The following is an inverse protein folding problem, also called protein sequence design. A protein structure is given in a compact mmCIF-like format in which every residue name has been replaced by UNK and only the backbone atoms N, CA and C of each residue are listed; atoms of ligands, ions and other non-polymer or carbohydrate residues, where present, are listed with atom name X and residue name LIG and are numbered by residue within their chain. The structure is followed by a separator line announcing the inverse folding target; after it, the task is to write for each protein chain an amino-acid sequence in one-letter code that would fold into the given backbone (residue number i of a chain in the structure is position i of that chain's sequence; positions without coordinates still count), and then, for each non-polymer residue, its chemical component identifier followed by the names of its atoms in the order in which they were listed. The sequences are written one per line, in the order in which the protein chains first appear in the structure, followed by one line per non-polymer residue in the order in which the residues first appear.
data_IF_415591996433
#
_entry.id   IF_415591996433
#
_cell.length_a   1.000
_cell.length_b   1.000
_cell.length_c   1.000
_cell.angle_alpha   90.00
_cell.angle_beta   90.00
_cell.angle_gamma   90.00
#
_symmetry.space_group_name_H-M   'P 1'
#
loop_
_entity.id
_entity.type
_entity.pdbx_description
1 polymer ?
#
# COMPACT_ATOMS: atom_id res chain seq x y z
N UNK A 1 -12.77 -22.21 2.90
CA UNK A 1 -14.00 -21.36 3.13
C UNK A 1 -14.09 -19.84 4.03
N UNK A 2 -12.87 -19.99 5.15
CA UNK A 2 -12.74 -18.45 5.95
C UNK A 2 -11.83 -17.50 5.17
N UNK A 3 -10.46 -18.07 4.33
CA UNK A 3 -9.49 -17.36 3.42
C UNK A 3 -10.49 -16.67 2.76
N UNK A 4 -11.70 -17.52 2.13
CA UNK A 4 -12.03 -16.35 0.65
C UNK A 4 -13.33 -15.23 1.63
N UNK A 5 -13.89 -15.45 2.74
CA UNK A 5 -14.08 -14.15 3.33
C UNK A 5 -13.25 -13.47 4.38
N UNK A 6 -12.26 -13.44 4.49
CA UNK A 6 -11.47 -12.33 5.00
C UNK A 6 -10.95 -11.68 3.65
N UNK A 7 -10.80 -12.60 2.71
CA UNK A 7 -9.90 -11.15 1.64
C UNK A 7 -11.13 -11.01 0.85
N UNK A 8 -12.00 -11.09 0.70
CA UNK A 8 -13.45 -10.32 0.43
C UNK A 8 -13.80 -9.10 0.75
N UNK A 9 -13.79 -9.08 2.55
CA UNK A 9 -14.33 -8.14 3.53
C UNK A 9 -12.76 -7.28 3.00
N UNK A 10 -11.48 -8.00 3.26
CA UNK A 10 -10.42 -7.07 3.14
C UNK A 10 -10.13 -5.86 1.80
N UNK A 11 -10.78 -6.89 0.57
CA UNK A 11 -10.81 -6.22 -0.57
C UNK A 11 -11.90 -4.70 -0.44
N UNK A 12 -13.26 -4.98 0.17
CA UNK A 12 -13.82 -3.86 0.35
C UNK A 12 -13.39 -2.74 1.24
N UNK A 13 -12.71 -2.71 1.99
CA UNK A 13 -12.24 -1.92 2.67
C UNK A 13 -11.49 -0.67 2.22
N UNK A 14 -11.47 0.52 2.09
CA UNK A 14 -11.08 1.93 1.49
C UNK A 14 -10.16 2.07 2.31
N UNK A 15 -8.85 1.26 2.75
CA UNK A 15 -7.48 1.55 3.66
C UNK A 15 -5.82 1.31 2.31
N UNK A 16 -5.10 2.05 3.11
CA UNK A 16 -3.77 1.51 2.43
C UNK A 16 -3.63 -0.13 2.55
N UNK A 17 -3.46 -0.90 3.92
CA UNK A 17 -3.44 -1.90 4.44
C UNK A 17 -4.16 -2.41 4.96
N UNK A 18 -4.65 -3.96 5.18
CA UNK A 18 -5.30 -5.14 6.09
C UNK A 18 -4.47 -6.22 6.54
N UNK A 19 -4.06 -6.41 7.83
CA UNK A 19 -3.19 -7.28 8.23
C UNK A 19 -4.79 -8.00 8.55
N UNK A 20 -4.87 -9.68 7.70
CA UNK A 20 -5.60 -10.60 8.60
C UNK A 20 -5.47 -11.64 8.77
N UNK A 21 -6.09 -11.49 10.26
CA UNK A 21 -5.65 -12.81 11.38
C UNK A 21 -3.93 -12.66 12.08
N UNK A 22 -3.59 -10.77 12.07
CA UNK A 22 -2.04 -10.47 12.84
C UNK A 22 -0.87 -11.23 11.48
N UNK A 23 -1.19 -11.29 10.51
CA UNK A 23 0.07 -11.61 9.27
C UNK A 23 1.02 -10.26 9.73
N UNK A 24 2.26 -11.16 9.52
CA UNK A 24 3.43 -10.16 9.78
C UNK A 24 3.53 -8.64 9.49
N UNK A 25 4.01 -7.70 9.62
CA UNK A 25 4.18 -6.08 8.86
C UNK A 25 5.57 -6.63 7.75
N UNK A 26 5.03 -6.45 6.38
CA UNK A 26 5.80 -6.26 4.98
C UNK A 26 6.55 -5.02 4.96
N UNK A 27 7.82 -4.83 5.27
CA UNK A 27 8.80 -3.50 5.23
C UNK A 27 8.92 -3.74 3.81
N UNK A 28 9.31 -4.35 2.66
CA UNK A 28 9.01 -4.25 1.15
C UNK A 28 7.59 -3.67 0.94
N UNK A 29 6.48 -3.95 1.22
CA UNK A 29 4.92 -3.23 0.95
C UNK A 29 4.96 -1.85 0.88
N UNK A 30 3.86 -0.98 0.14
CA UNK A 30 3.95 0.32 0.80
C UNK A 30 2.68 0.79 2.19
N UNK A 31 3.35 1.71 2.69
CA UNK A 31 2.87 1.79 3.60
C UNK A 31 1.68 3.60 3.41
N UNK A 32 1.04 3.74 3.96
CA UNK A 32 0.18 4.99 3.60
C UNK A 32 -1.33 4.55 3.84
N UNK A 33 -2.06 5.87 3.82
CA UNK A 33 -3.48 6.31 4.30
C UNK A 33 -4.13 6.13 2.73
N UNK A 34 -5.80 5.97 2.96
CA UNK A 34 -6.26 6.53 2.16
C UNK A 34 -7.57 7.82 2.71
N UNK A 35 -8.23 8.09 2.08
CA UNK A 35 -8.61 9.88 2.29
C UNK A 35 -7.67 10.69 3.12
N UNK A 36 -8.10 11.30 4.60
CA UNK A 36 -7.68 12.35 5.68
C UNK A 36 -6.70 11.36 6.56
N UNK A 37 -6.54 9.83 6.20
CA UNK A 37 -5.51 9.68 6.97
C UNK A 37 -3.84 10.11 6.07
N UNK A 38 -3.73 10.64 4.75
CA UNK A 38 -2.62 10.89 4.29
C UNK A 38 -2.78 10.88 2.72
N UNK A 39 -1.56 11.31 2.22
CA UNK A 39 -1.24 11.22 0.33
C UNK A 39 -0.05 10.88 0.27
N UNK A 40 0.45 9.66 -0.71
CA UNK A 40 1.89 9.47 -1.10
C UNK A 40 1.91 7.62 -0.14
N UNK A 41 3.11 6.69 -0.26
CA UNK A 41 3.27 6.13 0.40
C UNK A 41 4.68 6.39 0.69
N UNK A 42 5.05 5.49 1.85
CA UNK A 42 6.22 5.05 2.49
C UNK A 42 6.33 3.34 2.23
N UNK A 43 8.08 2.91 2.59
CA UNK A 43 8.68 1.78 2.32
C UNK A 43 8.77 1.16 0.84
N UNK A 44 9.13 0.05 1.34
CA UNK A 44 9.54 -0.60 -0.40
C UNK A 44 9.96 0.23 -1.63
N UNK A 45 9.59 0.08 -2.76
CA UNK A 45 10.18 0.72 -3.63
C UNK A 45 9.21 2.22 -3.87
N UNK A 46 8.25 2.14 -3.79
CA UNK A 46 7.18 3.24 -3.48
C UNK A 46 7.54 4.26 -2.87
N UNK A 47 7.86 3.87 -1.64
CA UNK A 47 8.58 5.24 -0.48
C UNK A 47 9.75 5.63 -1.35
N UNK A 48 10.46 4.60 -1.58
CA UNK A 48 11.96 5.85 -2.48
C UNK A 48 11.36 6.37 -3.84
N UNK A 49 10.59 5.64 -4.73
CA UNK A 49 10.12 6.86 -5.96
C UNK A 49 9.35 8.49 -5.21
N UNK A 50 9.07 8.17 -3.92
CA UNK A 50 8.66 9.43 -3.75
C UNK A 50 9.34 10.62 -3.22
N UNK A 51 10.94 10.57 -3.34
CA UNK A 51 11.89 11.12 -3.50
C UNK A 51 12.71 11.34 -4.51
N UNK A 52 12.34 10.68 -5.55
CA UNK A 52 12.81 10.86 -7.00
C UNK A 52 11.87 12.17 -8.13
N UNK A 53 12.55 12.60 -9.15
CA UNK A 53 11.92 13.02 -9.87
C UNK A 53 11.96 12.19 -11.25
N UNK A 54 10.83 12.48 -11.82
CA UNK A 54 10.65 11.77 -13.17
C UNK A 54 11.16 12.74 -14.13
N UNK A 55 12.11 12.17 -15.23
CA UNK A 55 12.58 13.14 -16.21
C UNK A 55 12.62 12.40 -17.39
N UNK A 56 11.78 12.60 -18.61
CA UNK A 56 11.89 12.53 -19.79
C UNK A 56 12.64 13.41 -20.87
N UNK A 57 13.06 12.66 -21.69
CA UNK A 57 14.76 12.82 -22.73
C UNK A 57 13.87 12.51 -24.07
N UNK A 58 13.71 13.09 -25.17
CA UNK A 58 13.39 12.98 -26.40
C UNK A 58 14.89 13.62 -27.42
N UNK A 59 14.58 12.67 -28.29
CA UNK A 59 16.06 13.27 -29.26
C UNK A 59 15.03 13.94 -30.78
#
# INVERSE_FOLDING_TARGET
MMKNRAMRVAREIRTGQVSINGGPFNISAPFGGYKFSGNGRELGVHGLEEFLETKAIQR
#
